data_IF_464336129663
#
_entry.id   IF_464336129663
#
_cell.length_a   1.000
_cell.length_b   1.000
_cell.length_c   1.000
_cell.angle_alpha   90.00
_cell.angle_beta   90.00
_cell.angle_gamma   90.00
#
_symmetry.space_group_name_H-M   'P 1'
#
loop_
_entity.id
_entity.type
_entity.pdbx_description
1 polymer ?
#
# COMPACT_ATOMS: atom_id res chain seq x y z
N UNK A 1 11.75 -1.55 13.26
CA UNK A 1 12.17 -0.45 13.69
C UNK A 1 13.57 0.15 12.90
N UNK A 2 14.38 -0.18 12.95
CA UNK A 2 15.77 0.21 12.61
C UNK A 2 15.81 0.82 10.95
N UNK A 3 15.11 0.32 10.26
CA UNK A 3 14.80 0.13 9.21
C UNK A 3 14.69 1.48 8.85
N UNK A 4 13.45 1.71 9.68
CA UNK A 4 12.90 3.33 9.64
C UNK A 4 13.91 4.53 9.85
N UNK A 5 14.46 4.37 10.62
CA UNK A 5 15.68 5.36 10.91
C UNK A 5 16.71 5.26 9.65
N UNK A 6 16.88 4.24 9.63
CA UNK A 6 17.82 4.39 8.23
C UNK A 6 17.21 4.88 6.94
N UNK A 7 16.06 4.42 6.69
CA UNK A 7 15.68 5.33 5.65
C UNK A 7 15.32 6.91 5.85
N UNK A 8 14.91 7.30 7.05
CA UNK A 8 15.07 8.31 7.18
C UNK A 8 16.04 9.31 7.09
N UNK A 9 17.02 8.75 7.23
CA UNK A 9 18.49 9.28 6.94
C UNK A 9 19.02 9.15 5.66
N UNK A 10 18.64 7.96 4.92
CA UNK A 10 18.73 8.08 3.75
C UNK A 10 17.65 9.16 2.33
N UNK A 11 16.53 9.34 3.01
CA UNK A 11 15.56 10.36 2.34
C UNK A 11 16.37 11.77 2.28
N UNK A 12 16.77 11.94 3.89
CA UNK A 12 17.37 13.91 4.63
C UNK A 12 18.45 13.69 3.26
N UNK A 13 19.23 12.98 3.45
CA UNK A 13 20.28 13.34 2.61
C UNK A 13 20.07 13.37 1.37
N UNK A 14 19.23 12.79 0.39
CA UNK A 14 18.76 13.29 -0.76
C UNK A 14 17.33 14.34 -1.21
N UNK A 15 17.29 14.75 -0.01
CA UNK A 15 16.34 16.12 0.39
C UNK A 15 17.65 17.02 0.17
N UNK A 16 18.55 16.96 1.21
CA UNK A 16 19.82 17.68 1.41
C UNK A 16 20.41 18.26 -0.08
N UNK A 17 20.52 17.54 -1.18
CA UNK A 17 21.03 17.41 -1.98
C UNK A 17 19.97 17.54 -3.49
N UNK A 18 18.65 17.62 -2.84
CA UNK A 18 17.69 18.64 -4.04
C UNK A 18 16.98 17.45 -5.09
N UNK A 19 17.65 16.24 -4.83
CA UNK A 19 17.39 15.12 -5.83
C UNK A 19 15.99 14.61 -5.61
N UNK A 20 14.87 14.75 -4.01
CA UNK A 20 13.96 14.14 -4.13
C UNK A 20 12.85 15.62 -4.70
N UNK A 21 13.44 16.55 -4.45
CA UNK A 21 12.45 17.55 -5.12
C UNK A 21 12.55 17.73 -6.48
N UNK A 22 13.76 17.51 -7.58
CA UNK A 22 13.76 17.43 -8.92
C UNK A 22 12.96 16.19 -9.10
N UNK A 23 13.11 15.29 -8.54
CA UNK A 23 11.93 14.55 -9.04
C UNK A 23 10.72 14.33 -8.86
N UNK A 24 10.26 15.22 -7.87
CA UNK A 24 8.95 15.40 -7.44
C UNK A 24 8.77 16.13 -8.11
N UNK A 25 8.65 17.72 -8.85
CA UNK A 25 8.69 18.18 -8.89
C UNK A 25 8.28 18.33 -10.91
N UNK A 26 9.26 17.07 -11.12
CA UNK A 26 9.29 16.72 -12.45
C UNK A 26 7.95 16.04 -12.70
N UNK A 27 7.68 14.83 -11.48
CA UNK A 27 6.50 14.25 -11.72
C UNK A 27 5.60 15.06 -11.43
N UNK A 28 5.21 16.36 -10.62
CA UNK A 28 3.96 17.18 -10.82
C UNK A 28 3.67 17.44 -11.16
N UNK A 29 4.79 18.22 -12.52
CA UNK A 29 4.50 18.23 -13.18
C UNK A 29 3.88 17.40 -14.61
N UNK A 30 4.24 16.47 -14.65
CA UNK A 30 3.81 15.56 -15.65
C UNK A 30 2.35 15.34 -15.07
N UNK A 31 1.99 15.08 -13.91
CA UNK A 31 0.81 14.84 -13.29
C UNK A 31 -0.08 16.24 -13.53
N UNK A 32 0.11 17.36 -13.33
CA UNK A 32 -0.07 18.50 -13.99
C UNK A 32 -0.54 18.86 -15.59
N UNK A 33 -0.18 18.56 -16.37
CA UNK A 33 -0.04 18.72 -17.57
C UNK A 33 -0.64 17.81 -17.92
N UNK A 34 -1.01 15.93 -17.25
CA UNK A 34 -2.35 15.21 -18.16
C UNK A 34 -3.13 15.11 -17.35
N UNK A 35 -3.43 15.63 -15.88
CA UNK A 35 -4.74 16.03 -15.59
C UNK A 35 -5.44 17.35 -15.04
N UNK A 36 -4.40 18.52 -15.65
CA UNK A 36 -5.13 19.49 -15.39
C UNK A 36 -5.20 20.27 -14.22
N UNK A 37 -4.80 19.55 -13.08
CA UNK A 37 -4.77 20.13 -11.90
C UNK A 37 -3.60 20.79 -11.40
N UNK A 38 -3.45 21.70 -10.34
CA UNK A 38 -2.55 23.07 -10.25
C UNK A 38 -1.45 22.25 -9.61
N UNK A 39 -0.68 23.21 -9.53
CA UNK A 39 0.61 22.96 -9.34
C UNK A 39 1.18 22.21 -8.22
N UNK A 40 -0.17 22.81 -7.03
CA UNK A 40 0.30 22.46 -5.84
C UNK A 40 0.10 21.18 -5.31
N UNK A 41 -1.00 20.95 -6.02
CA UNK A 41 -1.99 19.30 -5.70
C UNK A 41 -1.40 18.34 -6.64
N UNK A 42 -0.62 18.47 -7.89
CA UNK A 42 -0.08 17.89 -8.33
C UNK A 42 1.23 17.33 -7.69
N UNK A 43 1.73 18.34 -7.36
CA UNK A 43 3.35 17.96 -6.59
C UNK A 43 3.50 17.35 -5.32
N UNK A 44 2.06 18.09 -4.62
CA UNK A 44 2.23 17.31 -3.22
C UNK A 44 1.68 15.82 -3.86
N UNK A 45 0.76 15.19 -4.77
CA UNK A 45 0.73 14.02 -4.63
C UNK A 45 1.68 13.53 -5.52
N UNK A 46 2.97 14.21 -6.14
CA UNK A 46 3.68 13.61 -6.51
C UNK A 46 5.20 13.23 -5.27
N UNK A 47 4.83 13.99 -4.20
CA UNK A 47 5.76 13.77 -3.35
C UNK A 47 5.04 12.72 -2.34
N UNK A 48 3.77 12.24 -2.17
CA UNK A 48 3.57 11.93 -1.43
C UNK A 48 3.04 10.16 -1.99
N UNK A 49 4.00 9.42 -3.26
CA UNK A 49 4.74 8.51 -3.21
C UNK A 49 6.23 8.19 -2.53
N UNK A 50 6.62 9.35 -2.21
CA UNK A 50 7.91 9.06 -1.62
C UNK A 50 7.84 9.37 -0.12
N UNK A 51 7.54 10.55 0.35
CA UNK A 51 7.07 10.64 1.43
C UNK A 51 5.74 10.67 1.91
N UNK A 52 5.93 10.91 3.55
CA UNK A 52 4.39 10.83 4.22
C UNK A 52 3.22 11.43 4.01
N UNK A 53 1.91 10.89 4.83
CA UNK A 53 0.86 12.53 4.23
C UNK A 53 1.42 13.95 5.52
N UNK A 54 2.19 13.29 6.58
CA UNK A 54 2.61 14.80 6.77
C UNK A 54 3.89 15.25 6.35
N UNK A 55 4.86 14.62 5.99
CA UNK A 55 5.60 14.96 4.99
C UNK A 55 5.66 16.04 3.75
N UNK A 56 4.43 15.14 2.97
CA UNK A 56 4.36 15.76 1.35
C UNK A 56 3.97 17.15 1.17
N UNK A 57 3.00 17.62 2.20
CA UNK A 57 2.48 19.04 2.72
C UNK A 57 3.40 20.08 2.38
N UNK A 58 4.75 19.77 3.46
CA UNK A 58 5.54 20.85 3.68
C UNK A 58 6.58 21.24 2.71
N UNK A 59 6.32 20.80 1.62
CA UNK A 59 6.73 21.15 0.30
C UNK A 59 5.64 22.00 -0.56
N UNK A 60 5.04 22.37 0.07
CA UNK A 60 4.15 23.55 -0.87
C UNK A 60 3.35 23.86 0.69
N UNK A 61 4.31 23.81 1.52
CA UNK A 61 3.66 24.83 3.08
C UNK A 61 3.11 26.31 2.72
N UNK A 62 4.22 27.17 1.56
CA UNK A 62 4.01 28.54 1.34
C UNK A 62 2.53 28.74 0.62
N UNK A 63 1.79 27.84 0.08
CA UNK A 63 0.59 27.31 -0.89
C UNK A 63 -0.24 27.37 0.13
N UNK A 64 -0.19 26.66 0.78
CA UNK A 64 -1.53 26.13 1.74
C UNK A 64 -2.44 26.99 2.13
N UNK A 65 -2.43 28.22 2.59
CA UNK A 65 -3.08 29.36 2.99
C UNK A 65 -3.80 29.76 1.80
N UNK A 66 -3.85 29.42 0.36
CA UNK A 66 -4.50 30.26 -0.75
C UNK A 66 -5.46 28.89 -1.45
N UNK A 67 -5.09 27.31 -1.26
CA UNK A 67 -5.34 26.20 -1.43
C UNK A 67 -6.90 26.55 -1.45
N UNK A 68 -8.24 26.13 -2.21
CA UNK A 68 -9.47 25.54 -2.42
C UNK A 68 -9.63 24.44 -1.93
N UNK A 69 -10.57 24.27 -1.31
CA UNK A 69 -11.62 23.10 -0.77
C UNK A 69 -11.11 21.44 -1.49
N UNK A 70 -11.10 22.29 -2.88
CA UNK A 70 -10.95 20.84 -3.58
C UNK A 70 -9.62 20.38 -4.03
N UNK A 71 -8.85 21.44 -4.03
CA UNK A 71 -7.12 21.00 -3.57
C UNK A 71 -6.98 20.72 -2.04
N UNK A 72 -7.38 20.75 -1.07
CA UNK A 72 -7.34 20.52 0.00
C UNK A 72 -7.84 18.97 0.37
N UNK A 73 -8.59 18.87 -0.52
CA UNK A 73 -9.58 17.40 -0.43
C UNK A 73 -8.08 16.58 -0.99
N UNK A 74 -7.90 17.00 -2.54
CA UNK A 74 -6.69 16.30 -2.77
C UNK A 74 -5.63 16.08 -2.21
N UNK A 75 -4.70 16.53 -1.80
CA UNK A 75 -4.00 16.65 -0.80
C UNK A 75 -3.95 15.73 0.26
N UNK A 76 -5.30 15.72 0.87
CA UNK A 76 -5.87 14.77 1.94
C UNK A 76 -5.82 13.65 1.46
N UNK A 77 -6.73 13.05 0.57
CA UNK A 77 -6.87 12.12 -0.33
C UNK A 77 -5.54 11.27 -0.93
N UNK A 78 -4.60 11.98 -1.47
CA UNK A 78 -3.57 11.58 -2.07
C UNK A 78 -2.66 11.21 -0.59
N UNK A 79 -2.24 11.75 0.37
CA UNK A 79 -1.85 11.44 1.64
C UNK A 79 -2.65 10.18 1.95
N UNK A 80 -3.73 9.89 2.23
CA UNK A 80 -4.60 8.12 2.55
C UNK A 80 -4.22 7.38 1.32
N UNK A 81 -4.25 7.73 0.36
CA UNK A 81 -4.05 6.30 -0.70
C UNK A 81 -2.70 6.12 -1.11
N UNK A 82 -1.42 6.98 -0.27
CA UNK A 82 -0.18 6.42 -0.11
C UNK A 82 0.34 5.86 0.84
N UNK A 83 1.66 5.19 0.71
CA UNK A 83 2.90 5.27 1.82
C UNK A 83 3.85 5.41 1.46
N UNK A 84 4.40 6.03 2.63
CA UNK A 84 5.72 6.53 2.80
C UNK A 84 6.79 5.72 2.23
N UNK A 85 7.99 6.30 1.54
CA UNK A 85 8.65 5.12 1.26
C UNK A 85 9.65 4.95 2.43
N UNK A 86 9.56 5.75 3.77
CA UNK A 86 10.41 5.28 5.30
C UNK A 86 9.68 3.72 5.61
N UNK A 87 8.35 3.44 5.56
CA UNK A 87 7.69 2.92 6.20
C UNK A 87 7.42 1.52 4.95
N UNK A 88 7.94 1.66 3.75
CA UNK A 88 8.12 0.73 2.72
C UNK A 88 8.49 -0.55 3.13
N UNK A 89 9.62 -0.56 3.71
CA UNK A 89 10.72 -1.63 4.06
C UNK A 89 10.29 -2.27 5.39
N UNK A 90 9.45 -1.75 6.12
CA UNK A 90 9.07 -2.58 7.08
C UNK A 90 7.76 -3.35 6.90
N UNK A 91 7.31 -2.81 5.50
CA UNK A 91 6.05 -3.87 4.86
C UNK A 91 6.63 -5.21 4.36
N UNK A 92 8.03 -4.74 3.14
CA UNK A 92 9.02 -5.59 2.70
C UNK A 92 9.27 -6.77 4.14
N UNK A 93 9.73 -6.09 4.94
CA UNK A 93 10.16 -7.09 6.11
C UNK A 93 9.19 -7.93 6.74
N UNK A 94 8.07 -7.82 6.64
CA UNK A 94 6.44 -8.61 6.73
C UNK A 94 6.04 -9.75 6.00
N UNK A 95 6.65 -9.05 5.04
CA UNK A 95 6.70 -10.16 3.49
C UNK A 95 5.80 -9.60 2.40
N UNK A 96 5.49 -8.71 2.45
CA UNK A 96 5.21 -8.03 1.20
C UNK A 96 6.16 -7.52 0.47
N UNK A 97 5.98 -7.68 -1.38
CA UNK A 97 6.82 -8.10 -2.18
C UNK A 97 6.99 -6.21 -2.32
N UNK A 98 8.38 -6.16 -2.87
CA UNK A 98 8.64 -4.70 -2.89
C UNK A 98 8.18 -4.21 -4.08
N UNK A 99 8.37 -4.96 -5.56
CA UNK A 99 7.31 -4.25 -6.63
C UNK A 99 6.49 -4.09 -6.47
N UNK A 100 5.57 -4.65 -6.10
CA UNK A 100 3.75 -4.43 -5.68
C UNK A 100 3.65 -3.20 -5.07
N UNK A 101 4.53 -2.76 -3.78
CA UNK A 101 4.20 -1.74 -3.22
C UNK A 101 4.81 -0.99 -3.78
N UNK A 102 5.81 -0.92 -4.52
CA UNK A 102 6.66 0.30 -5.43
C UNK A 102 5.40 0.52 -6.45
N UNK A 103 4.94 -0.27 -7.67
CA UNK A 103 4.29 0.22 -8.23
C UNK A 103 2.93 0.48 -7.78
N UNK A 104 2.03 0.66 -6.84
CA UNK A 104 1.27 0.71 -5.58
C UNK A 104 1.25 2.49 -5.55
N UNK A 105 2.18 2.27 -4.85
CA UNK A 105 2.70 3.88 -4.46
C UNK A 105 2.69 4.63 -5.89
N UNK A 106 3.11 4.63 -6.67
CA UNK A 106 3.66 5.39 -8.16
C UNK A 106 2.30 5.66 -8.32
N UNK A 107 1.33 4.15 -8.40
CA UNK A 107 -0.35 4.46 -9.36
C UNK A 107 -1.10 5.01 -8.52
N UNK A 108 -1.02 5.37 -6.90
CA UNK A 108 -1.95 5.89 -6.39
C UNK A 108 -2.13 7.31 -6.69
N UNK A 109 -0.75 8.00 -6.84
CA UNK A 109 -0.63 9.66 -6.96
C UNK A 109 -1.62 10.10 -8.18
N UNK A 110 -1.59 9.58 -9.49
CA UNK A 110 -2.37 9.87 -10.74
C UNK A 110 -4.06 9.25 -10.04
N UNK A 111 -4.61 8.34 -9.52
CA UNK A 111 -5.45 8.21 -9.17
C UNK A 111 -6.10 8.44 -8.38
N UNK A 112 -5.41 9.34 -7.10
CA UNK A 112 -5.45 10.34 -5.91
C UNK A 112 -6.30 11.47 -6.65
N UNK A 113 -5.42 11.73 -7.13
CA UNK A 113 -5.88 13.26 -7.90
C UNK A 113 -7.39 12.95 -8.96
N UNK A 114 -7.58 12.12 -9.77
CA UNK A 114 -8.25 11.61 -10.46
C UNK A 114 -9.67 11.52 -9.92
N UNK A 115 -9.49 10.44 -8.71
CA UNK A 115 -10.78 10.52 -7.70
C UNK A 115 -10.95 11.00 -6.84
N UNK A 116 -10.21 12.08 -6.37
CA UNK A 116 -10.21 12.77 -5.49
C UNK A 116 -11.26 14.40 -6.10
N UNK A 117 -11.02 14.67 -7.68
CA UNK A 117 -11.02 15.31 -8.51
C UNK A 117 -13.08 15.16 -8.67
N UNK A 118 -13.07 13.75 -8.90
CA UNK A 118 -14.57 12.81 -9.12
C UNK A 118 -15.24 13.02 -7.95
N UNK A 119 -14.43 12.86 -6.73
CA UNK A 119 -16.00 13.02 -5.71
C UNK A 119 -15.66 14.44 -4.95
N UNK A 120 -14.78 15.50 -4.86
CA UNK A 120 -14.80 16.84 -4.57
C UNK A 120 -14.23 17.92 -5.78
N UNK A 121 -14.95 17.49 -6.45
CA UNK A 121 -14.50 18.62 -8.00
C UNK A 121 -13.94 19.84 -7.98
N UNK A 122 -13.16 20.80 -8.32
CA UNK A 122 -13.12 22.05 -8.67
C UNK A 122 -14.01 22.91 -8.93
N UNK A 123 -14.15 23.58 -7.62
CA UNK A 123 -15.65 25.16 -7.84
C UNK A 123 -14.92 26.41 -7.78
N UNK A 124 -14.18 27.06 -7.41
CA UNK A 124 -12.94 27.94 -7.13
C UNK A 124 -12.33 28.23 -8.11
N UNK A 125 -11.72 29.27 -8.54
CA UNK A 125 -10.62 29.84 -9.42
C UNK A 125 -9.44 29.63 -8.19
N UNK A 126 -8.66 28.95 -8.93
CA UNK A 126 -7.47 28.47 -7.91
C UNK A 126 -6.08 29.62 -8.35
N UNK A 127 -5.43 30.28 -7.32
CA UNK A 127 -5.18 31.19 -7.62
C UNK A 127 -3.31 30.80 -7.39
N UNK A 128 -3.85 29.33 -7.51
CA UNK A 128 -1.91 28.89 -7.47
C UNK A 128 -2.02 28.52 -9.47
N UNK A 129 -1.76 28.82 -10.55
CA UNK A 129 -2.33 28.58 -11.78
C UNK A 129 -0.69 28.42 -12.70
N UNK A 130 0.30 29.51 -12.05
CA UNK A 130 1.56 29.28 -12.97
C UNK A 130 2.54 30.17 -11.85
N UNK A 131 3.09 29.57 -10.98
CA UNK A 131 4.38 30.25 -10.73
C UNK A 131 5.49 29.29 -10.23
N UNK A 132 6.11 28.54 -10.66
CA UNK A 132 7.35 27.58 -9.99
C UNK A 132 7.49 27.75 -8.14
N UNK A 133 7.24 26.50 -7.64
CA UNK A 133 6.99 26.43 -6.48
C UNK A 133 7.90 26.55 -5.83
N UNK A 134 8.48 27.41 -4.94
CA UNK A 134 9.95 27.63 -4.15
C UNK A 134 9.57 26.83 -3.20
N UNK A 135 10.22 25.71 -3.54
CA UNK A 135 10.49 24.42 -2.45
C UNK A 135 11.43 24.66 -1.62
N UNK A 136 11.01 24.75 -0.20
CA UNK A 136 12.07 25.17 0.49
C UNK A 136 12.69 23.96 0.66
N UNK A 137 14.25 24.66 0.40
CA UNK A 137 15.55 23.57 0.24
C UNK A 137 15.76 23.28 1.91
N UNK A 138 15.86 22.29 2.33
CA UNK A 138 16.75 22.07 4.02
C UNK A 138 17.86 22.78 4.11
N UNK A 139 17.85 23.79 5.39
CA UNK A 139 18.81 24.97 5.94
C UNK A 139 20.02 23.85 6.75
N UNK A 140 20.22 22.70 6.27
CA UNK A 140 21.33 21.85 7.21
C UNK A 140 22.50 22.36 6.46
N UNK A 141 23.53 22.42 7.21
CA UNK A 141 25.04 23.15 6.98
C UNK A 141 25.92 22.16 6.39
N UNK A 142 25.59 20.68 6.40
CA UNK A 142 26.43 19.50 5.84
C UNK A 142 25.47 18.14 5.74
N UNK A 143 25.88 17.47 4.84
CA UNK A 143 24.83 16.05 4.26
C UNK A 143 24.89 15.56 5.87
N UNK A 144 26.05 15.34 6.99
CA UNK A 144 25.83 14.78 8.40
C UNK A 144 24.90 15.33 9.01
N UNK A 145 24.41 16.56 9.11
CA UNK A 145 23.33 17.76 10.07
C UNK A 145 22.54 17.04 9.20
N UNK A 146 22.06 17.02 7.80
CA UNK A 146 20.95 16.90 7.50
C UNK A 146 20.64 15.35 7.47
N UNK A 147 21.40 14.49 7.86
CA UNK A 147 20.97 12.77 8.04
C UNK A 147 20.89 12.50 9.40
N UNK A 148 21.31 13.49 10.09
CA UNK A 148 20.95 13.45 11.97
C UNK A 148 19.45 14.06 12.00
N UNK A 149 19.46 14.96 11.27
CA UNK A 149 17.71 15.70 11.15
C UNK A 149 16.61 14.42 10.61
N UNK A 150 17.17 14.24 9.66
CA UNK A 150 16.12 12.95 9.47
C UNK A 150 16.03 11.70 10.46
N UNK A 151 16.89 11.25 10.91
CA UNK A 151 17.05 10.24 11.82
C UNK A 151 16.26 11.04 13.30
N UNK A 152 15.99 12.05 13.72
CA UNK A 152 15.59 12.71 14.62
C UNK A 152 14.02 12.93 14.41
N UNK A 153 14.04 12.99 13.18
CA UNK A 153 12.55 13.45 12.37
C UNK A 153 11.93 12.05 12.54
N UNK A 154 12.69 11.13 12.14
CA UNK A 154 12.15 9.42 12.38
C UNK A 154 11.52 9.16 13.64
N UNK A 155 11.76 9.91 14.72
CA UNK A 155 11.64 9.71 16.19
C UNK A 155 10.65 9.86 16.24
N UNK A 156 10.07 10.91 15.83
CA UNK A 156 8.40 11.37 16.28
C UNK A 156 7.62 10.07 15.15
N UNK A 157 8.04 9.90 13.99
CA UNK A 157 7.56 8.81 12.67
C UNK A 157 7.02 7.46 13.85
N UNK A 158 8.16 6.89 14.85
CA UNK A 158 8.42 5.47 15.04
C UNK A 158 7.85 5.79 16.48
N UNK A 159 7.60 7.07 17.19
CA UNK A 159 6.89 7.19 18.98
C UNK A 159 5.34 6.79 17.91
N UNK A 160 4.97 7.69 16.75
CA UNK A 160 3.26 7.66 16.71
C UNK A 160 2.83 6.34 16.34
N UNK A 161 4.16 5.67 15.07
CA UNK A 161 3.66 4.34 14.99
C UNK A 161 3.23 3.24 16.51
N UNK A 162 4.32 3.56 17.19
CA UNK A 162 4.24 2.67 18.40
C UNK A 162 3.20 3.05 19.38
N UNK A 163 2.80 4.24 19.34
CA UNK A 163 1.08 4.93 20.00
C UNK A 163 0.13 4.32 19.67
N UNK A 164 0.46 4.52 18.14
CA UNK A 164 -0.98 4.27 17.51
C UNK A 164 -1.49 2.74 17.44
N UNK A 165 -0.10 2.10 17.55
CA UNK A 165 -0.08 0.49 16.94
C UNK A 165 -0.99 -0.15 18.76
N UNK A 166 -0.30 0.42 19.87
CA UNK A 166 -0.48 0.31 21.35
C UNK A 166 -2.05 0.44 21.62
N UNK A 167 -2.52 1.78 20.75
CA UNK A 167 -3.83 2.03 21.27
C UNK A 167 -5.06 1.23 20.53
N UNK A 168 -4.46 1.21 19.84
CA UNK A 168 -5.68 0.43 18.55
C UNK A 168 -5.50 -0.91 18.72
N UNK A 169 -4.55 -1.37 19.04
CA UNK A 169 -4.74 -3.23 19.42
C UNK A 169 -5.59 -2.87 20.81
N UNK A 170 -5.06 -2.55 21.74
CA UNK A 170 -5.79 -2.32 23.22
C UNK A 170 -7.19 -2.38 22.82
N UNK A 171 -7.78 -1.19 22.02
CA UNK A 171 -9.35 -0.61 21.48
C UNK A 171 -9.63 -1.89 20.84
N UNK A 172 -9.31 -2.60 20.02
CA UNK A 172 -9.92 -4.21 19.53
C UNK A 172 -9.94 -4.67 19.91
N UNK A 173 -8.48 -5.36 21.19
CA UNK A 173 -9.08 -6.29 22.29
C UNK A 173 -10.13 -6.11 23.32
N UNK A 174 -10.31 -4.70 23.64
CA UNK A 174 -11.26 -4.17 24.72
C UNK A 174 -12.66 -4.52 23.42
N UNK A 175 -12.74 -4.33 22.62
CA UNK A 175 -14.49 -4.25 21.93
C UNK A 175 -14.40 -5.96 21.35
N UNK A 176 -13.49 -6.83 21.30
CA UNK A 176 -13.25 -8.21 20.81
C UNK A 176 -13.97 -8.63 22.32
N UNK A 177 -13.72 -8.30 23.76
CA UNK A 177 -13.93 -8.90 24.71
C UNK A 177 -15.31 -8.39 25.03
N UNK A 178 -15.71 -7.18 24.72
CA UNK A 178 -17.56 -7.01 24.66
C UNK A 178 -18.07 -7.90 24.08
N UNK A 179 -17.68 -7.77 22.43
CA UNK A 179 -18.34 -8.92 21.62
C UNK A 179 -18.07 -10.34 21.90
N UNK A 180 -17.14 -11.36 22.51
CA UNK A 180 -17.43 -12.24 23.01
C UNK A 180 -18.04 -12.50 23.97
N UNK A 181 -18.02 -11.74 25.22
CA UNK A 181 -19.26 -11.55 26.20
C UNK A 181 -20.39 -11.30 25.53
N UNK A 182 -20.53 -10.48 24.74
CA UNK A 182 -22.23 -10.45 23.99
C UNK A 182 -22.58 -11.94 23.67
N UNK A 183 -21.25 -12.37 22.82
CA UNK A 183 -21.78 -13.58 21.59
C UNK A 183 -21.94 -14.91 22.60
N UNK A 184 -21.41 -14.96 23.80
CA UNK A 184 -21.55 -16.07 24.45
C UNK A 184 -22.93 -15.49 25.35
N UNK A 185 -23.80 -14.46 25.37
CA UNK A 185 -24.86 -14.51 26.23
C UNK A 185 -25.95 -15.09 24.96
N UNK A 186 -25.77 -15.24 23.29
CA UNK A 186 -26.64 -15.57 22.33
C UNK A 186 -26.52 -16.61 21.77
N UNK A 187 -25.33 -17.53 23.05
CA UNK A 187 -24.81 -18.63 22.06
C UNK A 187 -24.01 -18.58 20.53
N UNK A 188 -23.85 -17.54 20.11
CA UNK A 188 -22.65 -17.24 19.31
C UNK A 188 -21.36 -17.17 19.58
N UNK A 189 -20.34 -18.62 19.73
CA UNK A 189 -18.78 -18.75 20.63
C UNK A 189 -17.93 -17.55 19.21
N UNK A 190 -17.37 -17.43 19.99
CA UNK A 190 -15.77 -16.59 18.53
C UNK A 190 -16.23 -15.30 18.33
N UNK A 191 -17.33 -14.57 18.38
CA UNK A 191 -17.76 -13.33 17.97
C UNK A 191 -16.41 -11.89 18.29
N UNK A 192 -15.92 -12.05 17.70
CA UNK A 192 -14.91 -10.96 17.76
C UNK A 192 -15.08 -9.55 16.52
N UNK A 193 -14.56 -8.53 16.89
CA UNK A 193 -14.76 -7.52 15.97
C UNK A 193 -13.98 -7.31 14.85
N UNK A 194 -12.94 -8.23 14.75
CA UNK A 194 -12.04 -8.42 13.40
C UNK A 194 -12.77 -9.36 12.86
N UNK A 195 -13.00 -10.43 12.94
CA UNK A 195 -14.40 -11.47 12.29
C UNK A 195 -15.28 -10.84 11.66
N UNK A 196 -16.34 -10.02 12.70
CA UNK A 196 -17.06 -9.24 11.96
C UNK A 196 -16.75 -8.48 10.91
N UNK A 197 -15.52 -7.04 10.76
CA UNK A 197 -15.18 -6.42 9.79
C UNK A 197 -14.73 -7.55 8.54
N UNK A 198 -14.38 -8.36 9.10
CA UNK A 198 -13.80 -9.53 7.72
C UNK A 198 -14.85 -9.68 6.87
N UNK A 199 -16.09 -9.81 7.77
CA UNK A 199 -17.37 -10.21 7.01
C UNK A 199 -18.02 -9.00 6.39
N UNK A 200 -17.80 -8.07 7.13
CA UNK A 200 -18.69 -6.58 6.09
C UNK A 200 -17.98 -6.65 4.85
N UNK A 201 -16.33 -6.66 5.18
CA UNK A 201 -15.36 -6.67 3.83
C UNK A 201 -15.20 -7.63 2.60
N UNK A 202 -16.19 -8.96 2.76
CA UNK A 202 -16.08 -9.89 1.73
C UNK A 202 -16.79 -9.15 0.40
N UNK A 203 -17.72 -8.80 0.26
CA UNK A 203 -18.35 -7.88 -0.73
C UNK A 203 -17.46 -7.16 -1.95
N UNK A 204 -16.75 -6.37 -0.97
CA UNK A 204 -15.37 -5.59 -1.33
C UNK A 204 -14.39 -6.49 -2.02
N UNK A 205 -13.79 -7.39 -0.78
CA UNK A 205 -12.74 -8.48 -1.77
C UNK A 205 -13.06 -9.10 -3.02
N UNK A 206 -14.54 -9.66 -2.78
CA UNK A 206 -14.95 -10.15 -4.22
C UNK A 206 -14.82 -9.07 -5.29
N UNK A 207 -15.66 -7.93 -5.24
CA UNK A 207 -15.53 -7.30 -6.39
C UNK A 207 -14.03 -6.94 -6.87
N UNK A 208 -12.83 -6.46 -5.73
CA UNK A 208 -11.66 -6.40 -5.85
C UNK A 208 -10.79 -7.75 -6.87
N UNK A 209 -11.52 -8.84 -7.48
CA UNK A 209 -11.45 -10.02 -7.83
C UNK A 209 -10.63 -11.42 -7.09
N UNK A 210 -11.07 -10.95 -5.82
CA UNK A 210 -10.47 -12.07 -4.97
C UNK A 210 -11.26 -13.14 -5.19
N UNK A 211 -10.63 -14.55 -5.42
CA UNK A 211 -11.30 -15.93 -5.23
C UNK A 211 -12.10 -15.90 -4.05
N UNK A 212 -13.11 -16.95 -4.13
CA UNK A 212 -14.50 -16.68 -2.99
C UNK A 212 -13.79 -17.59 -2.05
N UNK A 213 -12.94 -18.10 -2.36
CA UNK A 213 -12.48 -19.11 -0.95
C UNK A 213 -11.69 -18.65 0.23
N UNK A 214 -11.18 -17.20 -0.78
CA UNK A 214 -9.79 -16.51 -0.09
C UNK A 214 -10.30 -14.89 0.26
N UNK A 215 -11.76 -14.73 -0.15
CA UNK A 215 -12.37 -13.26 0.12
C UNK A 215 -12.30 -13.06 1.52
N UNK A 216 -12.64 -14.31 2.44
CA UNK A 216 -12.63 -14.05 4.12
C UNK A 216 -11.25 -13.41 4.80
N UNK A 217 -10.07 -13.98 4.07
CA UNK A 217 -8.93 -13.84 4.55
C UNK A 217 -8.69 -11.98 4.01
N UNK A 218 -8.89 -12.02 2.74
CA UNK A 218 -8.44 -10.60 2.18
C UNK A 218 -9.35 -9.47 3.35
N UNK A 219 -11.03 -9.57 3.04
CA UNK A 219 -11.54 -8.94 3.71
C UNK A 219 -11.08 -8.49 5.18
N UNK A 220 -10.88 -9.78 6.10
CA UNK A 220 -9.90 -9.38 7.12
C UNK A 220 -8.92 -8.63 7.44
N UNK A 221 -8.01 -8.89 6.13
CA UNK A 221 -6.93 -7.77 6.16
C UNK A 221 -7.27 -6.07 5.79
N UNK A 222 -8.21 -5.82 4.78
CA UNK A 222 -8.96 -4.56 4.64
C UNK A 222 -9.55 -4.15 5.48
N UNK A 223 -10.74 -4.85 6.66
CA UNK A 223 -11.20 -4.74 7.79
C UNK A 223 -9.73 -3.79 9.10
N UNK A 224 -8.54 -4.80 8.91
CA UNK A 224 -7.40 -4.79 9.97
C UNK A 224 -6.75 -3.44 9.42
N UNK A 225 -6.84 -3.10 8.20
CA UNK A 225 -6.23 -1.69 7.66
C UNK A 225 -6.75 -0.72 8.19
N UNK A 226 -8.20 -0.69 7.73
CA UNK A 226 -9.34 0.67 7.55
C UNK A 226 -9.56 0.82 9.37
N UNK A 227 -9.68 -0.38 10.00
CA UNK A 227 -9.92 0.27 11.67
C UNK A 227 -8.84 0.55 12.60
N UNK A 228 -7.29 -0.30 12.28
CA UNK A 228 -6.81 -0.42 12.98
C UNK A 228 -5.46 0.47 12.28
N UNK A 229 -4.59 -0.39 11.32
CA UNK A 229 -3.59 0.77 10.70
C UNK A 229 -3.13 -0.66 9.80
N UNK A 230 -2.11 -0.07 8.76
CA UNK A 230 -2.01 -0.91 7.85
C UNK A 230 -0.56 -2.18 7.81
N UNK A 231 -0.29 -1.22 8.94
CA UNK A 231 1.46 -2.40 10.09
C UNK A 231 0.84 -3.05 10.59
N UNK A 232 -0.30 -3.16 10.96
CA UNK A 232 -1.05 -4.97 11.83
C UNK A 232 -1.29 -5.49 10.35
N UNK A 233 -2.29 -4.71 9.78
CA UNK A 233 -2.79 -5.54 8.42
C UNK A 233 -1.75 -6.06 7.15
N UNK A 234 -0.51 -5.31 7.41
CA UNK A 234 0.73 -6.34 6.54
C UNK A 234 1.68 -7.23 6.99
N UNK A 235 1.42 -7.22 8.72
CA UNK A 235 2.06 -8.10 9.53
C UNK A 235 1.24 -9.55 9.77
N UNK A 236 -0.40 -9.47 9.96
CA UNK A 236 -1.26 -10.33 9.70
C UNK A 236 -1.22 -11.41 7.86
N UNK A 237 -1.06 -10.10 6.90
CA UNK A 237 -0.31 -10.68 5.19
C UNK A 237 0.31 -11.73 5.48
N UNK A 238 1.48 -11.24 6.31
CA UNK A 238 2.88 -11.78 6.19
C UNK A 238 2.45 -13.84 6.99
N UNK A 239 1.77 -12.98 8.02
CA UNK A 239 1.18 -14.88 8.97
C UNK A 239 -0.17 -15.17 7.78
N UNK A 240 -0.56 -14.84 7.02
CA UNK A 240 -1.33 -15.63 5.65
C UNK A 240 -0.96 -16.42 4.62
N UNK A 241 0.41 -15.37 4.11
CA UNK A 241 0.89 -16.02 3.25
C UNK A 241 2.12 -17.10 3.66
N UNK A 242 2.98 -17.08 5.05
CA UNK A 242 3.37 -18.27 5.60
C UNK A 242 2.36 -19.44 5.68
N UNK A 243 1.46 -19.24 6.03
CA UNK A 243 0.40 -20.26 6.41
C UNK A 243 0.02 -20.89 4.27
N UNK A 244 -0.11 -20.59 3.54
CA UNK A 244 0.22 -20.94 2.12
C UNK A 244 -1.56 -20.60 2.03
N UNK A 245 -2.28 -19.66 2.52
CA UNK A 245 -3.59 -19.32 2.77
C UNK A 245 -4.38 -18.54 1.62
N UNK A 246 -3.01 -17.83 0.90
CA UNK A 246 -3.47 -16.79 -0.37
C UNK A 246 -2.37 -17.35 -1.34
N UNK A 247 -2.24 -18.67 -1.40
CA UNK A 247 -1.53 -19.17 -2.78
C UNK A 247 -2.37 -19.28 -3.46
N UNK A 248 -2.47 -19.60 -4.83
CA UNK A 248 -3.20 -20.73 -5.55
C UNK A 248 -3.48 -21.99 -5.48
N UNK A 249 -4.53 -22.48 -5.56
CA UNK A 249 -4.00 -24.06 -5.43
C UNK A 249 -3.82 -24.43 -7.07
N UNK A 250 -2.86 -25.34 -7.51
CA UNK A 250 -2.52 -25.87 -8.56
C UNK A 250 -3.70 -26.36 -8.99
N UNK A 251 -4.00 -26.03 -10.14
CA UNK A 251 -5.50 -26.58 -11.09
C UNK A 251 -5.56 -27.95 -10.99
N UNK A 252 -6.67 -28.60 -11.02
CA UNK A 252 -6.92 -30.11 -10.97
C UNK A 252 -6.44 -30.86 -12.22
N UNK A 253 -5.28 -31.00 -12.14
CA UNK A 253 -4.22 -32.06 -13.02
C UNK A 253 -5.02 -33.26 -13.65
N UNK A 254 -5.05 -33.23 -14.41
CA UNK A 254 -5.91 -34.60 -15.28
C UNK A 254 -5.13 -35.70 -15.19
N UNK A 255 -5.50 -37.00 -14.27
CA UNK A 255 -4.50 -37.82 -14.37
C UNK A 255 -3.92 -38.56 -15.43
N UNK A 256 -4.49 -37.87 -16.95
CA UNK A 256 -3.89 -37.83 -18.04
C UNK A 256 -2.42 -37.59 -18.52
N UNK A 257 -2.53 -36.15 -18.00
CA UNK A 257 -0.62 -35.48 -17.44
C UNK A 257 0.19 -35.64 -16.79
N UNK A 258 -0.10 -36.71 -15.80
CA UNK A 258 0.78 -37.43 -15.13
C UNK A 258 1.24 -38.32 -15.89
N UNK A 259 0.75 -39.24 -16.67
CA UNK A 259 1.25 -40.05 -17.34
C UNK A 259 2.48 -39.38 -18.27
N UNK A 260 2.46 -38.74 -18.75
CA UNK A 260 3.06 -38.01 -20.39
C UNK A 260 4.49 -37.33 -19.68
N UNK A 261 4.66 -36.99 -18.07
CA UNK A 261 5.78 -36.92 -17.95
C UNK A 261 7.36 -37.39 -17.16
N UNK A 262 6.34 -38.99 -17.51
CA UNK A 262 7.13 -40.11 -17.25
C UNK A 262 7.49 -40.76 -18.36
N UNK A 263 9.03 -40.03 -18.82
CA UNK A 263 9.51 -41.84 -19.72
C UNK A 263 9.96 -42.74 -18.97
N UNK A 264 9.69 -43.77 -19.82
CA UNK A 264 10.05 -44.98 -18.71
C UNK A 264 11.78 -45.46 -18.52
N UNK A 265 12.46 -44.73 -19.00
CA UNK A 265 13.91 -44.64 -19.06
C UNK A 265 14.74 -44.26 -17.69
N UNK A 266 13.79 -43.65 -16.71
CA UNK A 266 14.60 -43.13 -14.99
C UNK A 266 14.12 -43.72 -13.99
N UNK A 267 13.60 -44.88 -14.05
CA UNK A 267 13.56 -45.68 -12.67
C UNK A 267 14.78 -45.98 -12.72
N UNK A 268 15.45 -44.54 -12.09
CA UNK A 268 16.76 -45.31 -11.51
C UNK A 268 17.23 -44.76 -10.03
N UNK A 269 17.69 -45.87 -9.08
CA UNK A 269 17.14 -45.50 -7.78
C UNK A 269 17.26 -44.15 -7.02
N UNK A 270 16.12 -43.88 -6.61
CA UNK A 270 16.18 -42.94 -5.45
C UNK A 270 16.28 -42.63 -3.99
N UNK A 271 17.83 -43.03 -3.92
CA UNK A 271 18.52 -43.85 -2.51
C UNK A 271 19.70 -42.48 -2.37
N UNK A 272 19.77 -41.29 -2.74
CA UNK A 272 20.54 -40.32 -2.18
C UNK A 272 20.33 -39.04 -1.85
N UNK A 273 20.14 -38.91 -0.61
CA UNK A 273 19.72 -37.46 0.12
C UNK A 273 20.22 -36.14 -0.37
N UNK A 274 21.72 -36.47 -1.28
CA UNK A 274 21.74 -34.89 -2.31
C UNK A 274 20.66 -35.23 -3.37
N UNK A 275 20.14 -36.20 -4.34
CA UNK A 275 19.45 -35.78 -5.16
C UNK A 275 17.74 -35.01 -4.58
N UNK A 276 17.59 -35.60 -3.02
CA UNK A 276 16.56 -34.49 -2.94
C UNK A 276 16.72 -33.17 -2.61
N UNK A 277 17.66 -32.67 -2.05
CA UNK A 277 18.81 -31.04 -2.24
C UNK A 277 18.55 -30.68 -3.38
N UNK A 278 19.37 -31.27 -4.54
CA UNK A 278 18.91 -30.92 -5.40
C UNK A 278 18.02 -30.31 -5.98
N UNK A 279 16.57 -31.84 -5.78
CA UNK A 279 15.46 -31.32 -6.58
C UNK A 279 14.90 -30.12 -5.81
N UNK A 280 14.84 -29.86 -4.23
CA UNK A 280 14.26 -29.16 -3.79
C UNK A 280 15.45 -27.78 -4.70
N UNK A 281 16.45 -27.36 -4.96
CA UNK A 281 17.38 -26.85 -5.14
C UNK A 281 16.56 -26.21 -6.65
N UNK A 282 16.16 -27.43 -7.45
CA UNK A 282 15.48 -26.40 -8.89
C UNK A 282 13.77 -26.88 -8.60
N UNK A 283 13.20 -27.05 -7.51
CA UNK A 283 12.33 -26.43 -7.14
C UNK A 283 12.01 -24.87 -6.50
N UNK A 284 13.27 -24.58 -6.06
CA UNK A 284 13.15 -22.99 -5.90
C UNK A 284 13.98 -22.05 -6.75
N UNK A 285 14.44 -22.57 -7.72
CA UNK A 285 14.81 -21.76 -8.82
C UNK A 285 13.72 -21.52 -9.92
N UNK A 286 13.01 -22.76 -9.76
CA UNK A 286 11.24 -22.53 -10.40
C UNK A 286 10.38 -21.75 -9.79
N UNK A 287 10.35 -21.99 -8.21
CA UNK A 287 10.00 -20.76 -7.98
C UNK A 287 10.00 -19.46 -7.51
N UNK A 288 11.53 -18.82 -8.27
CA UNK A 288 12.06 -17.71 -8.43
C UNK A 288 10.90 -17.51 -9.63
N UNK A 289 9.78 -18.01 -10.30
CA UNK A 289 9.52 -17.84 -11.08
C UNK A 289 7.82 -17.48 -11.14
N UNK A 290 7.00 -18.05 -9.96
CA UNK A 290 5.72 -17.85 -10.37
C UNK A 290 5.85 -16.56 -9.36
N UNK A 291 4.43 -15.73 -10.28
CA UNK A 291 3.87 -14.42 -9.70
C UNK A 291 3.40 -14.66 -8.99
N UNK A 292 3.53 -13.78 -7.58
CA UNK A 292 2.72 -13.22 -6.71
C UNK A 292 1.17 -13.80 -7.13
N UNK A 293 0.71 -14.83 -6.13
CA UNK A 293 -0.32 -15.51 -6.10
C UNK A 293 -1.54 -14.41 -6.08
N UNK A 294 -2.56 -14.28 -6.84
CA UNK A 294 -3.21 -12.96 -7.24
C UNK A 294 -3.89 -12.20 -6.03
N UNK A 295 -4.45 -13.41 -5.13
CA UNK A 295 -5.12 -12.76 -4.13
C UNK A 295 -3.88 -11.88 -3.00
N UNK A 296 -2.72 -12.51 -3.17
CA UNK A 296 -1.69 -11.72 -2.56
C UNK A 296 -1.46 -10.05 -2.93
N UNK A 297 -1.25 -9.86 -4.39
CA UNK A 297 -1.03 -9.19 -5.06
C UNK A 297 -1.97 -7.88 -4.73
N UNK A 298 -3.75 -8.46 -5.17
CA UNK A 298 -4.44 -7.95 -4.64
C UNK A 298 -4.02 -7.19 -3.30
N UNK A 299 -4.32 -8.00 -2.01
CA UNK A 299 -4.29 -7.56 -0.79
C UNK A 299 -3.10 -6.66 -0.69
N UNK A 300 -1.90 -6.68 -1.26
CA UNK A 300 -1.09 -6.34 -1.21
C UNK A 300 -1.10 -4.41 -1.48
N UNK A 301 -1.80 -4.62 -2.46
CA UNK A 301 -1.96 -3.05 -2.93
C UNK A 301 -3.71 -2.50 -2.08
N UNK A 302 -4.10 -2.84 -1.97
CA UNK A 302 -5.59 -2.95 -1.16
C UNK A 302 -5.33 -2.14 -0.21
N UNK A 303 -3.91 -3.31 0.99
CA UNK A 303 -3.40 -2.20 2.45
C UNK A 303 -2.71 -1.21 1.91
N UNK A 304 -1.70 -0.73 0.63
CA UNK A 304 -1.14 -0.04 0.61
C UNK A 304 -1.54 1.70 0.58
N UNK A 305 -1.78 2.15 1.68
CA UNK A 305 -2.29 3.37 1.74
C UNK A 305 -2.91 3.42 3.54
N UNK A 306 -2.74 4.84 3.57
CA UNK A 306 -2.58 5.10 5.45
C UNK A 306 -4.16 5.34 5.74
N UNK A 307 -5.27 5.29 4.95
CA UNK A 307 -6.31 5.35 5.39
C UNK A 307 -6.92 4.68 6.53
N UNK A 308 -6.75 5.15 7.44
CA UNK A 308 -7.02 4.53 8.64
C UNK A 308 -7.15 5.81 10.28
N UNK A 309 -8.40 5.66 10.88
CA UNK A 309 -8.54 6.82 11.92
C UNK A 309 -7.54 7.53 12.38
N UNK A 310 -6.69 6.32 12.68
CA UNK A 310 -5.27 6.87 13.36
C UNK A 310 -4.69 8.13 12.35
N UNK A 311 -4.15 7.76 11.04
CA UNK A 311 -4.01 8.37 10.22
C UNK A 311 -5.02 9.73 9.81
N UNK A 312 -6.06 9.59 9.83
CA UNK A 312 -7.23 10.51 9.62
C UNK A 312 -6.73 12.09 11.14
N UNK A 313 -6.76 11.42 12.01
CA UNK A 313 -6.19 12.54 13.09
C UNK A 313 -5.12 13.35 13.14
N UNK A 314 -3.80 12.04 12.53
CA UNK A 314 -2.57 12.47 12.71
C UNK A 314 -2.24 13.66 11.20
N UNK A 315 -3.29 13.13 10.02
CA UNK A 315 -2.94 14.25 8.90
C UNK A 315 -3.77 15.78 9.58
N UNK A 316 -4.99 15.75 10.15
CA UNK A 316 -5.94 16.98 10.40
C UNK A 316 -4.69 17.76 11.04
N UNK A 317 -4.46 17.09 12.19
CA UNK A 317 -3.25 18.19 13.04
C UNK A 317 -2.04 18.43 12.56
N UNK A 318 -1.42 17.63 11.55
CA UNK A 318 -0.30 18.31 10.84
C UNK A 318 -0.97 19.53 9.58
N UNK A 319 -1.50 19.00 9.24
CA UNK A 319 -2.14 20.36 8.03
C UNK A 319 -2.67 21.06 8.71
N UNK A 320 -3.44 21.04 10.29
CA UNK A 320 -3.75 22.36 11.00
C UNK A 320 -2.63 22.97 11.40
N UNK A 321 -1.53 22.08 11.72
CA UNK A 321 -0.30 22.88 12.56
C UNK A 321 1.21 23.95 11.38
N UNK A 322 0.71 23.43 10.46
CA UNK A 322 0.70 23.91 8.99
C UNK A 322 0.36 24.95 8.48
N UNK A 323 -0.97 24.99 8.55
CA UNK A 323 -1.60 26.16 8.06
C UNK A 323 -2.83 26.43 9.41
N UNK A 324 -2.93 27.04 9.95
CA UNK A 324 -4.14 27.33 11.19
C UNK A 324 -5.37 27.70 10.65
N UNK A 325 -4.79 28.69 9.54
CA UNK A 325 -6.14 29.45 9.18
C UNK A 325 -6.82 28.22 8.60
N UNK A 326 -6.61 27.76 7.72
CA UNK A 326 -6.60 26.39 6.87
C UNK A 326 -7.75 25.21 7.31
N UNK A 327 -7.62 25.42 8.62
CA UNK A 327 -8.06 24.43 10.05
C UNK A 327 -9.74 24.15 9.63
N UNK A 328 -10.72 25.33 9.24
CA UNK A 328 -11.88 24.61 9.00
C UNK A 328 -12.23 24.35 7.99
N UNK A 329 -11.76 23.99 6.77
CA UNK A 329 -11.45 23.52 5.44
C UNK A 329 -11.12 22.02 5.94
N UNK A 330 -9.87 21.97 5.93
CA UNK A 330 -8.81 20.71 6.65
C UNK A 330 -10.14 19.76 7.26
N UNK A 331 -11.00 20.38 8.25
CA UNK A 331 -11.95 19.33 8.59
C UNK A 331 -13.23 18.98 8.31
N UNK A 332 -13.59 19.97 7.46
CA UNK A 332 -14.82 19.49 6.49
C UNK A 332 -14.42 18.58 5.75
N UNK A 333 -13.24 18.54 4.97
CA UNK A 333 -12.90 17.90 3.56
C UNK A 333 -12.37 16.41 4.32
N UNK A 334 -11.96 16.28 5.54
CA UNK A 334 -11.25 15.26 6.05
C UNK A 334 -11.76 13.99 5.69
N UNK A 335 -13.09 13.79 6.28
CA UNK A 335 -13.43 12.33 6.16
C UNK A 335 -14.56 11.93 4.47
N UNK A 336 -14.54 12.84 3.98
CA UNK A 336 -14.45 13.02 2.36
C UNK A 336 -13.23 12.14 1.90
N UNK A 337 -12.12 13.29 1.53
CA UNK A 337 -11.18 12.80 1.67
C UNK A 337 -10.52 10.87 2.12
N UNK A 338 -10.68 11.23 3.30
CA UNK A 338 -10.45 9.59 3.94
C UNK A 338 -11.37 8.76 3.20
N UNK A 339 -12.26 8.76 2.65
CA UNK A 339 -12.97 7.81 1.88
C UNK A 339 -12.41 7.39 0.42
N UNK A 340 -12.36 8.53 -0.29
CA UNK A 340 -11.82 9.17 -1.16
C UNK A 340 -10.39 8.01 -1.73
N UNK A 341 -9.28 7.86 -0.78
CA UNK A 341 -8.10 7.40 -0.48
C UNK A 341 -7.99 6.30 -0.21
N UNK A 342 -9.30 5.89 0.54
CA UNK A 342 -9.50 4.72 0.87
C UNK A 342 -10.27 3.99 -0.73
N UNK A 343 -10.92 5.08 -1.34
CA UNK A 343 -11.32 4.06 -2.34
C UNK A 343 -10.30 3.89 -3.75
N UNK A 344 -9.00 4.77 -3.82
CA UNK A 344 -7.84 4.68 -4.48
C UNK A 344 -7.39 3.00 -4.42
N UNK A 345 -7.16 3.06 -2.99
CA UNK A 345 -6.49 1.92 -2.68
C UNK A 345 -6.97 0.46 -3.31
N UNK A 346 -8.48 0.07 -3.19
CA UNK A 346 -9.35 -0.74 -3.54
C UNK A 346 -8.93 -0.73 -5.87
N UNK A 347 -9.34 0.44 -6.08
CA UNK A 347 -9.24 0.84 -7.66
C UNK A 347 -7.75 0.22 -7.87
N UNK A 348 -6.52 0.41 -6.87
CA UNK A 348 -5.19 -0.21 -7.66
C UNK A 348 -5.21 -1.27 -7.19
N UNK A 349 -5.94 -2.24 -6.50
CA UNK A 349 -6.05 -3.66 -5.89
C UNK A 349 -6.45 -4.42 -7.00
N UNK A 350 -8.42 -3.77 -7.56
CA UNK A 350 -8.42 -4.29 -9.10
C UNK A 350 -8.10 -4.07 -10.23
N UNK A 351 -6.62 -3.18 -10.47
CA UNK A 351 -6.09 -3.23 -11.94
C UNK A 351 -5.13 -4.29 -11.29
N UNK A 352 -4.49 -4.44 -9.89
CA UNK A 352 -3.33 -5.06 -10.16
C UNK A 352 -3.96 -6.47 -10.42
N UNK A 353 -5.26 -6.78 -9.61
CA UNK A 353 -6.12 -8.33 -9.54
C UNK A 353 -6.13 -8.51 -11.55
N UNK A 354 -6.40 -7.72 -12.04
CA UNK A 354 -6.69 -7.90 -13.81
C UNK A 354 -5.47 -8.36 -14.12
N UNK A 355 -4.34 -7.15 -13.97
CA UNK A 355 -2.80 -6.92 -14.59
C UNK A 355 -2.59 -8.80 -14.28
N UNK A 356 -2.42 -9.19 -13.00
CA UNK A 356 -2.20 -10.84 -12.72
C UNK A 356 -2.56 -11.58 -13.53
N UNK A 357 -4.01 -11.60 -13.77
CA UNK A 357 -4.67 -13.06 -14.40
C UNK A 357 -3.92 -12.55 -15.98
N UNK A 358 -3.61 -11.44 -16.27
CA UNK A 358 -3.30 -11.49 -17.78
C UNK A 358 -1.44 -12.08 -18.12
N UNK A 359 -0.77 -12.16 -16.70
CA UNK A 359 0.60 -12.61 -16.85
C UNK A 359 0.49 -14.07 -16.33
N UNK A 360 -0.48 -14.78 -15.69
CA UNK A 360 -0.64 -16.44 -15.84
C UNK A 360 -1.43 -16.74 -16.85
N UNK A 361 -2.16 -16.07 -17.48
CA UNK A 361 -2.81 -16.89 -19.24
C UNK A 361 -1.73 -16.62 -20.16
N UNK A 362 -0.69 -15.74 -19.87
CA UNK A 362 0.83 -15.82 -20.83
C UNK A 362 1.60 -16.78 -20.80
N UNK A 363 1.50 -17.05 -19.43
CA UNK A 363 2.62 -18.26 -19.27
C UNK A 363 2.14 -19.87 -19.66
N UNK A 364 0.82 -19.95 -19.35
CA UNK A 364 -0.27 -20.88 -19.77
C UNK A 364 0.21 -21.21 -21.38
N UNK A 365 -0.30 -20.40 -22.27
CA UNK A 365 -0.41 -20.61 -23.84
C UNK A 365 1.11 -20.46 -24.08
N UNK A 366 2.16 -19.84 -23.85
CA UNK A 366 3.83 -19.90 -23.91
C UNK A 366 3.75 -21.67 -23.47
N UNK A 367 4.17 -22.11 -22.65
CA UNK A 367 4.03 -23.62 -22.19
C UNK A 367 3.45 -24.68 -22.85
N UNK A 368 2.17 -24.66 -23.44
CA UNK A 368 1.45 -24.98 -23.93
C UNK A 368 1.67 -24.80 -25.55
N UNK A 369 2.78 -24.14 -26.14
CA UNK A 369 3.46 -24.16 -28.04
C UNK A 369 4.31 -24.85 -28.23
N UNK A 370 5.43 -25.27 -26.69
CA UNK A 370 6.61 -25.93 -27.25
C UNK A 370 7.19 -27.12 -27.62
N UNK A 371 5.45 -27.91 -27.76
CA UNK A 371 5.63 -29.29 -28.34
C UNK A 371 5.13 -29.43 -29.84
N UNK A 372 5.63 -28.58 -30.41
CA UNK A 372 6.10 -29.56 -31.83
C UNK A 372 7.83 -29.91 -32.27
N UNK A 373 7.11 -31.09 -31.75
CA UNK A 373 8.25 -31.73 -32.25
C UNK A 373 8.53 -31.89 -34.04
N UNK A 374 10.20 -31.59 -34.58
CA UNK A 374 10.07 -31.69 -35.90
C UNK A 374 11.17 -32.63 -35.80
N UNK A 375 10.59 -33.47 -36.71
CA UNK A 375 11.42 -35.23 -36.92
C UNK A 375 12.75 -35.41 -37.05
#
# INVERSE_FOLDING_TARGET
>A
MPVIFFFCFCVQILFYYGIIQNIVVKLGWLLQISLGTTVAESVNASASVFLGMSEAPLLIQGYLKDLTKSEVHAIMAGGFATVAGTVLAAYISFGAQADHLITASIMSAPAALCFSKLFYPETEDSKNTVDQIVIIKDDSTGVLDAAVKGVTAGIQIVLGIIANVIAFIAFVAFLNGILTWIGDMVGVPDVTFVNIMGYIFIPLAWVMGVEWEQCQDVAKLVGLKTMVNEFVAYQELGVLKRAGKLSEKPPPVHPTEIRASISPSSAVELNTTSALINYATEIDKIAIKIPQPRSEAIATYALCGFSNPGSLGILIGSLTSLCPSQRPIITEVALRAFIAGSAVCFMTACIAGKFCILLTEDQYTNNGTNTTISP
#
